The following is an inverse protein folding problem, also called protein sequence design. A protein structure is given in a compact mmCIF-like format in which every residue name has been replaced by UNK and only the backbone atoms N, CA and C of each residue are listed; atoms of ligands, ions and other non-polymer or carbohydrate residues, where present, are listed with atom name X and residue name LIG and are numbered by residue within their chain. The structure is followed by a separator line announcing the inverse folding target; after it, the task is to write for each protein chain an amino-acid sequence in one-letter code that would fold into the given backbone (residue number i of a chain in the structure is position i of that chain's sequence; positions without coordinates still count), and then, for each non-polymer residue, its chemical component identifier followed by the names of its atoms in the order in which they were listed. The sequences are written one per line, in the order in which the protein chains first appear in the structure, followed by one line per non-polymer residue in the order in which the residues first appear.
data_IF_266299221437
#
_entry.id   IF_266299221437
#
_cell.length_a   1.000
_cell.length_b   1.000
_cell.length_c   1.000
_cell.angle_alpha   90.00
_cell.angle_beta   90.00
_cell.angle_gamma   90.00
#
_symmetry.space_group_name_H-M   'P 1'
#
loop_
_entity.id
_entity.type
_entity.pdbx_description
1 polymer ?
#
# COMPACT_ATOMS: atom_id res chain seq x y z
N UNK A 1 -14.69 39.90 -7.42
CA UNK A 1 -15.80 39.09 -7.62
C UNK A 1 -15.00 37.61 -7.46
N UNK A 2 -14.38 37.19 -6.35
CA UNK A 2 -14.34 35.72 -5.95
C UNK A 2 -15.48 34.66 -6.59
N UNK A 3 -15.16 33.92 -7.74
CA UNK A 3 -16.40 33.28 -8.08
C UNK A 3 -16.21 32.04 -6.93
N UNK A 4 -16.98 31.44 -6.04
CA UNK A 4 -17.58 30.78 -5.21
C UNK A 4 -17.56 29.35 -6.23
N UNK A 5 -16.54 28.60 -5.80
CA UNK A 5 -16.85 27.43 -6.10
C UNK A 5 -17.83 26.77 -5.82
N UNK A 6 -18.80 25.90 -6.58
CA UNK A 6 -19.70 25.32 -6.24
C UNK A 6 -19.09 24.13 -5.88
N UNK A 7 -19.58 23.53 -4.79
CA UNK A 7 -18.87 22.39 -3.79
C UNK A 7 -19.50 21.20 -4.40
N UNK A 8 -20.60 21.32 -4.97
CA UNK A 8 -21.79 20.63 -5.78
C UNK A 8 -21.43 19.23 -6.94
N UNK A 9 -20.13 20.17 -7.42
CA UNK A 9 -19.30 19.51 -8.46
C UNK A 9 -18.02 18.79 -8.24
N UNK A 10 -17.86 18.19 -7.30
CA UNK A 10 -16.65 17.21 -6.91
C UNK A 10 -16.91 16.41 -6.85
N UNK A 11 -16.09 15.63 -7.20
CA UNK A 11 -16.41 13.81 -7.10
C UNK A 11 -16.31 13.49 -5.49
N UNK A 12 -17.18 12.66 -5.36
CA UNK A 12 -16.95 12.15 -3.90
C UNK A 12 -16.06 11.05 -4.15
N UNK A 13 -15.13 11.16 -3.50
CA UNK A 13 -13.73 9.93 -3.20
C UNK A 13 -14.08 9.39 -1.74
N UNK A 14 -14.34 7.75 -1.83
CA UNK A 14 -14.80 7.11 -0.64
C UNK A 14 -12.77 6.16 -0.42
N UNK A 15 -12.19 6.65 0.61
CA UNK A 15 -10.97 6.33 0.84
C UNK A 15 -10.90 4.75 2.16
N UNK A 16 -11.11 3.70 1.93
CA UNK A 16 -11.27 2.72 2.73
C UNK A 16 -9.68 2.24 3.09
N UNK A 17 -9.77 1.90 4.05
CA UNK A 17 -8.63 1.69 5.56
C UNK A 17 -8.29 3.47 5.73
N UNK A 18 -8.56 4.34 5.79
CA UNK A 18 -8.60 5.65 6.19
C UNK A 18 -7.56 6.18 8.08
N UNK A 19 -8.19 5.16 8.32
CA UNK A 19 -7.38 4.73 9.87
C UNK A 19 -5.87 4.20 9.54
N UNK A 20 -5.54 3.69 8.59
CA UNK A 20 -4.57 2.43 8.55
C UNK A 20 -3.61 3.63 7.95
N UNK A 21 -2.21 2.91 7.72
CA UNK A 21 -1.15 3.75 7.20
C UNK A 21 -0.78 4.59 5.67
N UNK A 22 -1.53 3.60 4.91
CA UNK A 22 -1.82 4.09 3.50
C UNK A 22 -2.84 5.10 3.51
N UNK A 23 -4.07 4.47 3.83
CA UNK A 23 -5.25 5.12 3.51
C UNK A 23 -5.46 6.51 4.80
N UNK A 24 -4.49 6.85 5.54
CA UNK A 24 -4.16 7.76 6.34
C UNK A 24 -3.43 8.38 5.41
N UNK A 25 -2.41 8.29 5.34
CA UNK A 25 -1.67 9.42 4.18
C UNK A 25 -2.54 9.79 3.09
N UNK A 26 -3.31 9.18 2.41
CA UNK A 26 -4.25 9.68 0.97
C UNK A 26 -5.00 10.92 1.78
N UNK A 27 -5.58 10.37 3.17
CA UNK A 27 -6.49 11.39 3.72
C UNK A 27 -5.99 12.74 3.86
N UNK A 28 -4.69 12.36 4.63
CA UNK A 28 -3.36 13.99 5.37
C UNK A 28 -3.03 14.61 3.71
N UNK A 29 -3.14 14.11 2.87
CA UNK A 29 -2.92 14.59 1.58
C UNK A 29 -3.80 15.28 0.38
N UNK A 30 -5.26 14.64 0.71
CA UNK A 30 -6.47 15.56 0.28
C UNK A 30 -6.64 16.90 1.82
N UNK A 31 -6.55 16.52 2.71
CA UNK A 31 -6.41 17.91 3.97
C UNK A 31 -5.33 18.54 4.02
N UNK A 32 -4.24 18.28 2.96
CA UNK A 32 -3.12 19.61 3.13
C UNK A 32 -3.07 20.21 1.17
N UNK A 33 -3.90 19.82 0.79
CA UNK A 33 -3.95 20.44 -0.60
C UNK A 33 -5.39 21.01 -0.75
N UNK A 34 -5.21 22.03 -1.84
CA UNK A 34 -6.68 22.66 -2.44
C UNK A 34 -7.97 21.16 -2.60
N UNK A 35 -8.51 21.41 -2.17
CA UNK A 35 -9.61 20.32 -2.00
C UNK A 35 -10.41 20.42 -3.56
N UNK A 36 -10.16 19.21 -4.15
CA UNK A 36 -10.68 18.85 -5.11
C UNK A 36 -11.15 18.00 -5.49
N UNK A 37 -11.75 17.26 -4.03
CA UNK A 37 -12.75 16.29 -4.26
C UNK A 37 -13.86 16.21 -2.80
N UNK A 38 -15.03 15.82 -2.18
CA UNK A 38 -15.28 15.10 -1.34
C UNK A 38 -14.53 14.11 -0.77
N UNK A 39 -13.88 14.46 0.49
CA UNK A 39 -13.73 13.49 0.82
C UNK A 39 -14.60 12.50 1.67
N UNK A 40 -14.36 11.00 1.47
CA UNK A 40 -15.35 10.31 2.37
C UNK A 40 -14.10 9.59 3.11
N UNK A 41 -14.26 8.80 4.38
CA UNK A 41 -13.33 8.19 5.42
C UNK A 41 -14.46 7.37 5.85
N UNK A 42 -13.60 6.09 5.80
CA UNK A 42 -14.36 4.84 6.73
C UNK A 42 -13.43 4.44 7.78
N UNK A 43 -14.56 3.53 8.83
CA UNK A 43 -13.50 2.38 9.64
C UNK A 43 -14.93 1.73 9.59
N UNK A 44 -14.19 0.51 10.37
CA UNK A 44 -15.10 0.03 10.37
C UNK A 44 -15.28 -0.92 11.68
N UNK A 45 -15.26 0.35 12.48
CA UNK A 45 -15.55 0.50 14.53
C UNK A 45 -16.27 1.64 14.43
N UNK A 46 -17.73 1.48 14.71
CA UNK A 46 -18.41 2.21 15.04
C UNK A 46 -18.11 3.53 15.96
N UNK A 47 -17.92 3.41 17.09
CA UNK A 47 -17.27 4.37 18.10
C UNK A 47 -15.90 5.15 17.41
N UNK A 48 -15.42 4.98 16.20
CA UNK A 48 -14.50 5.84 15.54
C UNK A 48 -15.25 6.20 14.32
N UNK A 49 -15.86 6.02 14.17
CA UNK A 49 -16.67 6.79 12.96
C UNK A 49 -17.18 8.32 13.53
N UNK A 50 -18.17 7.61 15.05
CA UNK A 50 -18.79 8.92 15.55
C UNK A 50 -17.80 9.90 16.20
N UNK A 51 -16.45 9.62 15.88
CA UNK A 51 -15.51 9.98 16.41
C UNK A 51 -14.69 11.26 15.15
N UNK A 52 -14.48 10.36 14.41
CA UNK A 52 -14.09 11.41 12.87
C UNK A 52 -15.33 12.16 12.74
N UNK A 53 -16.44 11.96 12.69
CA UNK A 53 -17.52 13.07 12.86
C UNK A 53 -17.28 13.78 13.65
N UNK A 54 -17.81 13.61 15.09
CA UNK A 54 -17.27 14.95 15.99
C UNK A 54 -16.05 15.71 15.67
N UNK A 55 -14.88 15.60 15.09
CA UNK A 55 -14.11 16.21 14.39
C UNK A 55 -14.42 16.97 13.65
N UNK A 56 -15.71 16.94 12.77
CA UNK A 56 -15.74 17.38 11.42
C UNK A 56 -15.91 16.23 10.42
N UNK A 57 -15.08 15.04 10.29
CA UNK A 57 -14.76 14.54 8.92
C UNK A 57 -16.32 14.21 8.49
N UNK A 58 -16.58 14.05 7.06
CA UNK A 58 -17.62 12.82 6.45
C UNK A 58 -16.95 11.27 6.60
N UNK A 59 -17.28 10.73 7.83
CA UNK A 59 -17.02 9.41 7.70
C UNK A 59 -18.10 8.37 7.65
N UNK A 60 -17.96 7.27 7.52
CA UNK A 60 -19.04 6.44 7.49
C UNK A 60 -18.69 4.92 7.87
N UNK A 61 -19.50 4.23 8.32
CA UNK A 61 -19.14 2.85 8.72
C UNK A 61 -18.99 2.06 7.61
N UNK A 62 -18.06 1.23 7.28
CA UNK A 62 -17.58 0.46 5.98
C UNK A 62 -16.83 -1.03 6.52
N UNK A 63 -17.16 -1.86 7.19
CA UNK A 63 -17.02 -3.34 7.50
C UNK A 63 -17.20 -4.11 6.26
N UNK A 64 -15.91 -4.45 5.99
CA UNK A 64 -15.89 -5.98 4.84
C UNK A 64 -16.62 -7.09 5.46
N UNK A 65 -16.23 -7.46 6.66
CA UNK A 65 -17.27 -8.82 7.16
C UNK A 65 -18.59 -8.88 7.14
N UNK A 66 -18.90 -6.95 7.28
CA UNK A 66 -20.52 -7.58 7.30
C UNK A 66 -21.02 -6.03 5.96
N UNK A 67 -20.97 -6.75 4.85
CA UNK A 67 -21.73 -6.31 3.53
C UNK A 67 -22.84 -5.52 3.96
N UNK A 68 -23.43 -5.54 4.83
CA UNK A 68 -24.53 -4.09 5.26
C UNK A 68 -24.72 -3.28 5.45
N UNK A 69 -23.21 -2.98 5.63
CA UNK A 69 -23.02 -1.57 5.77
C UNK A 69 -22.91 -0.58 4.40
N UNK A 70 -22.12 -1.43 3.46
CA UNK A 70 -21.78 -1.20 2.00
C UNK A 70 -22.60 -0.58 1.24
N UNK A 71 -24.17 -0.24 1.45
CA UNK A 71 -24.97 0.91 0.62
C UNK A 71 -25.18 1.98 1.29
N UNK A 72 -24.99 2.35 2.42
CA UNK A 72 -24.45 3.67 2.80
C UNK A 72 -23.69 4.21 2.58
N UNK A 73 -22.10 3.54 2.80
CA UNK A 73 -21.09 3.86 2.67
C UNK A 73 -20.66 4.42 0.72
N UNK A 74 -21.69 3.61 0.35
CA UNK A 74 -21.53 4.06 -1.32
C UNK A 74 -21.74 4.57 -2.30
N UNK A 75 -23.22 4.92 -1.00
CA UNK A 75 -24.08 6.02 -1.52
C UNK A 75 -23.26 7.47 -1.82
N UNK A 76 -23.89 7.70 -2.99
CA UNK A 76 -23.15 8.67 -3.58
C UNK A 76 -22.24 9.29 -3.82
N UNK A 77 -21.12 7.84 -3.73
CA UNK A 77 -19.41 8.06 -3.78
C UNK A 77 -19.41 7.67 -5.67
N UNK A 78 -18.31 8.41 -6.16
CA UNK A 78 -18.17 8.52 -7.44
C UNK A 78 -16.59 7.65 -7.52
N UNK A 79 -15.89 7.75 -6.67
CA UNK A 79 -14.44 6.91 -7.08
C UNK A 79 -13.72 6.55 -5.37
N UNK A 80 -13.44 5.41 -5.67
CA UNK A 80 -12.92 4.69 -4.49
C UNK A 80 -11.70 3.73 -4.25
N UNK A 81 -11.07 4.59 -3.04
CA UNK A 81 -9.92 3.45 -2.73
C UNK A 81 -9.92 2.15 -2.37
N UNK A 82 -9.39 1.58 -3.12
CA UNK A 82 -9.80 -0.03 -2.47
C UNK A 82 -8.74 -0.58 -1.97
N UNK A 83 -8.60 -0.85 -0.68
CA UNK A 83 -7.44 -1.46 0.20
C UNK A 83 -8.13 -2.72 0.66
N UNK A 84 -7.09 -3.94 0.42
CA UNK A 84 -7.29 -5.35 0.89
C UNK A 84 -6.84 -5.56 2.35
N UNK A 85 -7.26 -6.23 3.16
CA UNK A 85 -6.41 -7.11 4.20
C UNK A 85 -6.26 -8.37 3.59
N UNK A 86 -4.80 -8.96 4.19
CA UNK A 86 -4.42 -10.14 3.66
C UNK A 86 -4.80 -11.16 5.11
N UNK A 87 -6.04 -11.52 4.56
CA UNK A 87 -7.02 -12.67 5.24
C UNK A 87 -7.53 -13.61 3.84
N UNK A 88 -7.92 -14.63 4.50
CA UNK A 88 -8.45 -15.84 3.58
C UNK A 88 -9.77 -15.36 3.09
N UNK A 89 -10.50 -14.26 3.54
CA UNK A 89 -11.48 -13.98 3.53
C UNK A 89 -11.27 -12.46 2.44
N UNK A 90 -9.98 -12.53 1.74
CA UNK A 90 -9.88 -11.29 0.58
C UNK A 90 -10.13 -11.26 -0.74
N UNK A 91 -10.69 -12.46 -1.29
CA UNK A 91 -11.48 -12.16 -2.15
C UNK A 91 -12.73 -12.42 -2.15
N UNK A 92 -13.18 -12.57 -1.36
CA UNK A 92 -14.94 -12.41 -1.40
C UNK A 92 -15.27 -10.96 -0.80
N UNK A 93 -14.74 -10.35 0.03
CA UNK A 93 -14.28 -9.23 0.45
C UNK A 93 -14.14 -8.02 -1.05
N UNK A 94 -13.60 -8.59 -1.67
CA UNK A 94 -13.48 -7.33 -2.52
C UNK A 94 -14.49 -8.06 -3.94
N UNK A 95 -14.76 -9.27 -4.42
CA UNK A 95 -16.07 -8.96 -4.87
C UNK A 95 -16.91 -8.82 -4.21
N UNK A 96 -17.65 -8.65 -2.78
CA UNK A 96 -18.69 -8.60 -2.45
C UNK A 96 -18.58 -6.79 -2.60
N UNK A 97 -17.75 -5.75 -2.31
CA UNK A 97 -17.55 -4.59 -2.36
C UNK A 97 -17.32 -3.84 -3.75
N UNK A 98 -16.85 -4.64 -4.80
CA UNK A 98 -17.02 -4.52 -6.29
C UNK A 98 -18.10 -4.27 -6.58
N UNK A 99 -19.06 -5.61 -6.18
CA UNK A 99 -20.54 -5.96 -6.75
C UNK A 99 -21.59 -4.81 -6.15
N UNK A 100 -21.04 -4.12 -4.76
CA UNK A 100 -21.88 -3.48 -4.25
C UNK A 100 -21.64 -1.88 -4.96
N UNK A 101 -20.14 -1.80 -5.15
CA UNK A 101 -19.86 -0.19 -5.84
C UNK A 101 -20.26 -0.24 -7.10
N UNK A 102 -20.11 -1.66 -8.01
CA UNK A 102 -21.07 -1.30 -9.58
C UNK A 102 -22.63 -0.94 -9.21
N UNK A 103 -23.22 -1.58 -8.47
CA UNK A 103 -24.72 -1.29 -8.28
C UNK A 103 -24.92 0.00 -7.57
N UNK A 104 -23.95 0.67 -6.82
CA UNK A 104 -24.21 1.86 -6.59
C UNK A 104 -23.89 2.83 -7.53
N UNK A 105 -23.33 2.62 -8.79
CA UNK A 105 -22.75 3.54 -9.95
C UNK A 105 -21.77 3.87 -9.70
N UNK A 106 -20.68 3.40 -8.52
CA UNK A 106 -19.31 4.15 -9.12
C UNK A 106 -18.90 4.14 -10.32
N UNK A 107 -17.86 5.38 -10.34
CA UNK A 107 -17.19 5.71 -11.50
C UNK A 107 -15.91 5.17 -11.92
N UNK A 108 -14.85 4.95 -11.15
CA UNK A 108 -13.70 4.32 -10.62
C UNK A 108 -13.40 4.18 -9.43
N UNK A 109 -12.54 2.47 -9.52
CA UNK A 109 -11.82 2.05 -8.49
C UNK A 109 -10.31 2.01 -8.63
N UNK A 110 -9.63 3.05 -7.83
CA UNK A 110 -8.00 3.08 -7.68
C UNK A 110 -7.66 1.68 -6.43
N UNK A 111 -7.22 0.78 -6.84
CA UNK A 111 -7.03 -0.47 -6.33
C UNK A 111 -5.39 -0.26 -5.94
N UNK A 112 -4.69 -0.83 -4.60
CA UNK A 112 -4.16 -0.77 -4.17
C UNK A 112 -3.41 -2.74 -4.01
N UNK A 113 -2.80 -2.61 -5.37
CA UNK A 113 -2.52 -3.86 -5.15
C UNK A 113 -1.40 -4.72 -4.77
N UNK A 114 -0.27 -5.19 -5.63
CA UNK A 114 1.32 -5.09 -5.20
C UNK A 114 2.01 -5.67 -6.81
N UNK A 115 3.73 -5.89 -6.29
CA UNK A 115 4.05 -5.66 -7.12
C UNK A 115 4.86 -6.85 -8.17
N UNK A 116 3.71 -7.34 -8.60
CA UNK A 116 3.54 -8.60 -9.01
C UNK A 116 3.45 -8.62 -10.53
N UNK A 117 4.05 -9.54 -11.61
CA UNK A 117 3.68 -10.07 -12.97
C UNK A 117 2.57 -10.86 -12.89
N UNK A 118 1.83 -10.96 -14.04
CA UNK A 118 0.71 -11.49 -13.78
C UNK A 118 0.88 -13.57 -14.19
N UNK A 119 2.12 -13.78 -14.04
CA UNK A 119 2.27 -15.40 -13.85
C UNK A 119 3.02 -15.70 -12.88
N UNK A 120 2.89 -14.51 -11.55
CA UNK A 120 3.34 -14.90 -10.25
C UNK A 120 2.65 -16.11 -9.43
N UNK A 121 3.06 -16.72 -8.53
CA UNK A 121 2.49 -17.75 -7.89
C UNK A 121 2.44 -17.86 -6.95
N UNK A 122 3.27 -16.74 -6.39
CA UNK A 122 3.03 -16.97 -4.41
C UNK A 122 1.54 -16.37 -4.36
N UNK A 123 0.96 -16.46 -3.21
CA UNK A 123 -0.34 -16.90 -2.95
C UNK A 123 -0.98 -15.37 -2.90
N UNK A 124 -0.45 -14.73 -2.10
CA UNK A 124 -0.68 -13.41 -2.19
C UNK A 124 -0.73 -12.29 -3.24
N UNK A 125 0.34 -12.07 -3.61
CA UNK A 125 0.22 -11.60 -5.05
C UNK A 125 -0.62 -12.01 -6.61
N UNK A 126 -1.16 -13.68 -6.65
CA UNK A 126 -1.75 -13.70 -7.17
C UNK A 126 -3.21 -13.74 -6.54
N UNK A 127 -3.30 -13.90 -5.55
CA UNK A 127 -4.77 -13.44 -5.08
C UNK A 127 -5.09 -11.43 -5.73
N UNK A 128 -4.38 -10.88 -5.53
CA UNK A 128 -4.52 -9.11 -6.13
C UNK A 128 -4.74 -9.38 -7.53
N UNK A 129 -4.16 -9.92 -8.40
CA UNK A 129 -3.88 -10.44 -9.87
C UNK A 129 -5.35 -10.52 -9.87
N UNK A 130 -6.33 -11.75 -9.18
CA UNK A 130 -7.23 -12.23 -9.13
C UNK A 130 -8.68 -11.00 -8.95
N UNK A 131 -8.02 -10.08 -8.04
CA UNK A 131 -9.33 -9.08 -7.92
C UNK A 131 -9.18 -8.09 -8.46
N UNK A 132 -7.81 -7.94 -9.38
CA UNK A 132 -7.67 -6.71 -10.46
C UNK A 132 -8.68 -7.44 -11.55
N UNK A 133 -8.12 -8.90 -12.04
CA UNK A 133 -9.34 -8.66 -12.81
C UNK A 133 -10.72 -8.92 -12.59
N UNK A 134 -11.22 -9.05 -11.32
CA UNK A 134 -12.88 -8.76 -11.12
C UNK A 134 -12.71 -7.55 -11.45
N UNK A 135 -12.38 -6.25 -10.42
CA UNK A 135 -12.34 -4.82 -11.28
C UNK A 135 -12.53 -4.71 -12.71
N UNK A 136 -11.44 -5.08 -13.07
CA UNK A 136 -11.96 -5.06 -15.11
C UNK A 136 -13.12 -5.93 -15.09
N UNK A 137 -13.19 -7.13 -14.82
CA UNK A 137 -14.10 -7.73 -15.26
C UNK A 137 -16.05 -6.83 -14.61
N UNK A 138 -15.50 -5.96 -14.14
CA UNK A 138 -16.61 -5.34 -13.38
C UNK A 138 -17.66 -4.42 -14.21
N UNK A 139 -16.51 -3.73 -15.14
CA UNK A 139 -16.76 -2.91 -16.20
C UNK A 139 -16.87 -1.03 -15.53
N UNK A 140 -16.46 -0.71 -14.09
CA UNK A 140 -16.04 0.28 -13.43
C UNK A 140 -15.07 0.67 -14.38
N UNK A 141 -14.85 1.73 -14.13
CA UNK A 141 -13.13 2.28 -14.61
C UNK A 141 -12.17 2.33 -13.16
N UNK A 142 -10.97 1.52 -14.08
CA UNK A 142 -9.74 0.80 -12.86
C UNK A 142 -8.57 2.27 -12.72
N UNK A 143 -8.23 1.44 -11.87
CA UNK A 143 -6.42 1.77 -11.67
C UNK A 143 -5.70 0.65 -10.60
N UNK A 144 -4.66 0.49 -11.27
CA UNK A 144 -3.86 -0.36 -10.37
C UNK A 144 -2.81 0.16 -9.91
N UNK A 145 -2.39 -0.09 -8.68
CA UNK A 145 -1.08 0.69 -8.14
C UNK A 145 -0.40 -0.75 -7.39
N UNK A 146 1.01 -0.77 -8.07
CA UNK A 146 1.82 -2.41 -8.19
C UNK A 146 2.95 -1.54 -7.08
N UNK A 147 2.55 -1.38 -5.59
CA UNK A 147 4.00 -0.75 -4.71
C UNK A 147 4.72 -2.24 -4.61
N UNK A 148 5.97 -1.90 -4.21
CA UNK A 148 6.93 -2.72 -4.50
C UNK A 148 7.82 -2.46 -2.49
N UNK A 149 8.45 -2.97 -2.26
CA UNK A 149 8.69 -3.30 -1.00
C UNK A 149 8.23 -1.73 -0.16
N UNK A 150 7.48 -1.69 0.73
CA UNK A 150 7.59 -0.29 1.74
C UNK A 150 8.87 -0.03 2.28
N UNK A 151 9.18 1.27 2.49
CA UNK A 151 10.40 1.43 3.26
C UNK A 151 10.09 1.23 4.74
N UNK A 152 9.11 1.71 5.24
CA UNK A 152 8.72 1.66 6.85
C UNK A 152 8.27 -0.17 7.14
N UNK A 153 8.84 -1.13 6.31
CA UNK A 153 9.26 -2.13 6.55
C UNK A 153 10.27 -2.67 7.29
N UNK A 154 11.37 -1.34 7.31
CA UNK A 154 12.74 -0.82 8.23
C UNK A 154 12.58 -0.78 9.21
N UNK A 155 11.39 0.27 9.95
CA UNK A 155 11.14 0.14 10.93
C UNK A 155 10.09 -0.72 11.86
N UNK A 156 9.76 -1.63 10.75
CA UNK A 156 8.49 -2.61 11.37
C UNK A 156 9.42 -4.32 11.45
N UNK A 157 8.81 -5.23 10.65
CA UNK A 157 9.17 -6.62 10.96
C UNK A 157 10.94 -6.94 9.74
N UNK A 158 11.53 -6.08 9.39
CA UNK A 158 12.75 -6.02 8.71
C UNK A 158 13.60 -5.05 9.35
N UNK A 159 13.15 -4.42 10.85
CA UNK A 159 13.72 -3.15 11.48
C UNK A 159 15.27 -3.81 11.71
N UNK A 160 16.05 -3.04 11.87
CA UNK A 160 17.85 -3.55 12.50
C UNK A 160 17.17 -4.05 13.34
N UNK A 161 18.09 -5.01 13.75
CA UNK A 161 17.79 -6.08 15.08
C UNK A 161 19.64 -6.07 15.32
N UNK A 162 20.16 -5.85 16.25
CA UNK A 162 21.08 -6.33 16.91
C UNK A 162 22.40 -5.45 16.00
N UNK A 163 22.06 -4.81 15.17
CA UNK A 163 23.43 -3.97 14.54
C UNK A 163 22.95 -4.79 12.77
N UNK A 164 22.23 -5.29 12.56
CA UNK A 164 21.93 -6.17 11.91
C UNK A 164 20.60 -5.72 10.75
N UNK A 165 20.66 -5.99 9.32
CA UNK A 165 19.44 -5.67 8.60
C UNK A 165 19.79 -7.20 7.94
N UNK A 166 18.62 -8.17 7.75
CA UNK A 166 18.59 -9.38 7.60
C UNK A 166 17.46 -9.00 5.96
N UNK A 167 18.48 -9.96 5.12
CA UNK A 167 17.80 -10.08 3.73
C UNK A 167 17.08 -11.72 3.62
N UNK A 168 16.14 -12.33 3.57
CA UNK A 168 16.21 -13.62 3.42
C UNK A 168 15.93 -14.25 1.72
N UNK A 169 15.90 -13.23 0.33
CA UNK A 169 16.78 -13.32 -1.06
C UNK A 169 17.73 -13.33 -0.95
N UNK A 170 18.92 -13.92 -0.23
CA UNK A 170 20.44 -13.83 -0.46
C UNK A 170 20.56 -12.29 -0.70
N UNK A 171 21.67 -12.32 -1.95
CA UNK A 171 21.94 -11.06 -2.05
C UNK A 171 21.19 -10.02 -3.10
N UNK A 172 20.17 -10.45 -3.90
CA UNK A 172 19.02 -10.13 -4.59
C UNK A 172 18.71 -8.65 -4.04
N UNK A 173 18.56 -7.48 -5.37
CA UNK A 173 18.03 -6.66 -5.12
C UNK A 173 16.60 -6.22 -5.20
N UNK A 174 16.66 -5.67 -3.97
CA UNK A 174 15.17 -4.98 -3.58
C UNK A 174 15.12 -3.81 -4.10
N UNK A 175 13.31 -3.57 -4.75
CA UNK A 175 13.26 -2.23 -5.00
C UNK A 175 11.92 -1.45 -3.82
N UNK A 176 12.54 -0.35 -3.41
CA UNK A 176 11.69 0.26 -2.27
C UNK A 176 10.93 1.33 -2.74
N UNK A 177 9.63 1.74 -2.11
CA UNK A 177 9.02 3.07 -2.31
C UNK A 177 8.20 3.35 -0.56
N UNK A 178 8.43 4.49 -0.52
CA UNK A 178 7.76 4.88 0.51
C UNK A 178 6.32 5.30 0.84
N UNK A 179 5.67 4.92 1.41
CA UNK A 179 4.14 4.98 1.71
C UNK A 179 3.70 6.28 1.46
N UNK A 180 4.23 7.67 1.97
CA UNK A 180 3.92 8.72 1.43
C UNK A 180 3.93 8.77 -0.16
N UNK A 181 4.86 8.18 -0.51
CA UNK A 181 4.73 8.16 -2.13
C UNK A 181 3.98 7.34 -3.09
N UNK A 182 3.34 6.08 -2.10
CA UNK A 182 1.77 5.41 -2.70
C UNK A 182 1.10 6.48 -2.33
N UNK A 183 1.21 7.05 -1.33
CA UNK A 183 -0.61 7.74 -1.24
C UNK A 183 -0.83 8.99 -2.21
N UNK A 184 0.42 9.88 -2.28
CA UNK A 184 0.84 10.70 -2.95
C UNK A 184 0.57 10.42 -4.60
N UNK A 185 0.39 9.33 -5.41
CA UNK A 185 -0.16 8.40 -6.18
C UNK A 185 -1.59 8.22 -6.41
N UNK A 186 -1.70 7.58 -5.35
CA UNK A 186 -3.39 7.16 -5.23
C UNK A 186 -3.85 8.48 -5.20
N UNK A 187 -4.20 9.59 -4.39
CA UNK A 187 -4.71 10.88 -4.07
C UNK A 187 -4.28 11.63 -5.23
N UNK A 188 -3.49 11.59 -6.36
CA UNK A 188 -3.50 12.28 -7.41
C UNK A 188 -4.76 11.52 -8.48
N UNK A 189 -4.09 10.61 -8.67
CA UNK A 189 -5.20 9.47 -9.30
C UNK A 189 -6.65 9.50 -9.15
N UNK A 190 -7.11 9.43 -7.88
CA UNK A 190 -8.68 9.96 -7.04
C UNK A 190 -8.89 10.76 -7.39
N UNK A 191 -8.03 12.35 -7.75
CA UNK A 191 -8.36 13.80 -7.74
C UNK A 191 -8.51 13.44 -9.37
N UNK A 192 -7.26 13.54 -10.11
CA UNK A 192 -8.23 13.73 -11.61
C UNK A 192 -9.19 12.78 -11.98
N UNK A 193 -8.96 11.36 -11.83
CA UNK A 193 -9.66 10.48 -12.08
C UNK A 193 -9.60 9.66 -13.22
N UNK A 194 -11.46 8.93 -13.80
CA UNK A 194 -11.11 7.95 -14.62
C UNK A 194 -10.67 8.50 -16.21
N UNK A 195 -11.04 9.47 -16.63
CA UNK A 195 -10.50 10.02 -18.15
C UNK A 195 -9.05 10.12 -18.25
N UNK A 196 -8.53 10.33 -17.05
CA UNK A 196 -6.91 10.14 -17.46
C UNK A 196 -5.97 8.66 -17.34
N UNK A 197 -6.89 8.44 -15.91
CA UNK A 197 -5.99 6.84 -15.52
C UNK A 197 -6.84 6.00 -15.80
N UNK A 198 -8.09 5.73 -15.91
CA UNK A 198 -8.76 4.54 -16.61
C UNK A 198 -8.07 3.36 -17.36
N UNK A 199 -7.55 2.58 -16.96
CA UNK A 199 -6.88 1.09 -17.57
C UNK A 199 -5.33 1.41 -17.76
N UNK A 200 -5.20 2.11 -16.19
CA UNK A 200 -3.73 1.87 -15.93
C UNK A 200 -3.03 0.86 -14.73
N UNK A 201 -1.95 0.73 -15.06
CA UNK A 201 -0.93 -0.23 -13.92
C UNK A 201 -0.02 0.74 -13.68
N UNK A 202 0.14 1.28 -12.36
CA UNK A 202 1.50 1.83 -11.49
C UNK A 202 2.15 1.55 -11.35
N UNK A 203 3.18 0.98 -11.41
CA UNK A 203 3.97 0.14 -10.69
C UNK A 203 5.33 1.28 -9.98
N UNK A 204 4.97 0.65 -8.88
CA UNK A 204 5.51 1.97 -7.97
C UNK A 204 6.78 1.06 -6.87
N UNK A 205 8.56 1.67 -7.43
CA UNK A 205 9.23 1.25 -7.17
C UNK A 205 10.45 2.62 -7.85
N UNK A 206 10.77 2.75 -6.67
CA UNK A 206 11.24 4.25 -6.99
C UNK A 206 13.03 4.20 -6.19
N UNK A 207 13.69 3.47 -5.57
CA UNK A 207 14.73 3.27 -5.29
C UNK A 207 15.27 1.68 -5.01
N UNK A 208 16.16 1.43 -5.28
CA UNK A 208 16.93 -0.41 -5.33
C UNK A 208 17.96 -0.47 -5.66
N UNK A 209 18.04 -1.50 -4.25
CA UNK A 209 19.11 -1.71 -3.05
C UNK A 209 19.40 -3.02 -3.28
N UNK A 210 20.94 -3.38 -3.21
CA UNK A 210 21.17 -5.03 -2.47
C UNK A 210 21.23 -4.58 -0.84
N UNK A 211 21.28 -5.68 -0.20
CA UNK A 211 21.43 -5.91 1.34
C UNK A 211 22.61 -5.14 2.27
N UNK A 212 23.45 -4.89 1.09
CA UNK A 212 25.27 -4.32 1.64
C UNK A 212 24.47 -2.61 1.70
N UNK A 213 23.70 -2.47 0.83
CA UNK A 213 23.64 -0.53 0.20
C UNK A 213 22.88 -0.31 1.23
N UNK A 214 21.45 -1.36 1.65
CA UNK A 214 20.58 -0.87 2.94
C UNK A 214 21.34 -0.55 3.83
N UNK A 215 22.18 -1.95 4.40
CA UNK A 215 23.00 -1.47 5.61
C UNK A 215 23.88 -0.47 5.29
N UNK A 216 24.42 0.26 4.48
CA UNK A 216 25.28 1.22 4.30
C UNK A 216 24.72 2.81 4.54
N UNK A 217 23.08 2.58 4.02
CA UNK A 217 22.50 3.89 3.75
C UNK A 217 22.14 3.93 5.25
N UNK A 218 21.51 2.65 6.39
CA UNK A 218 20.89 3.14 7.29
C UNK A 218 22.19 3.51 8.34
N UNK A 219 23.70 2.38 7.78
CA UNK A 219 24.37 2.67 9.05
C UNK A 219 24.74 4.31 8.66
N UNK A 220 24.82 4.97 8.12
CA UNK A 220 24.81 6.50 7.39
C UNK A 220 24.24 7.59 8.61
N UNK A 221 23.39 7.11 8.00
CA UNK A 221 21.94 7.86 8.69
C UNK A 221 21.89 7.62 10.37
N UNK A 222 21.84 6.76 10.69
CA UNK A 222 21.88 6.15 12.20
C UNK A 222 23.32 6.30 13.26
N UNK A 223 24.16 6.62 12.36
CA UNK A 223 25.50 7.17 13.06
C UNK A 223 26.11 6.30 13.72
N UNK A 224 25.39 4.66 13.56
CA UNK A 224 26.46 3.41 13.99
C UNK A 224 26.47 2.46 12.71
N UNK A 225 27.36 1.19 12.99
CA UNK A 225 27.67 0.06 11.91
C UNK A 225 26.22 -0.66 11.64
N UNK A 226 25.72 -1.06 11.01
CA UNK A 226 24.51 -1.87 10.71
C UNK A 226 25.31 -2.74 9.50
N UNK A 227 25.41 -4.11 9.63
CA UNK A 227 25.79 -5.23 9.05
C UNK A 227 24.64 -5.67 7.76
N UNK A 228 25.03 -6.06 6.86
CA UNK A 228 24.08 -6.68 6.35
C UNK A 228 23.96 -8.01 6.42
N UNK A 229 22.95 -9.17 6.85
CA UNK A 229 22.97 -10.02 7.29
C UNK A 229 22.40 -11.07 6.23
N UNK A 230 23.03 -11.70 5.01
CA UNK A 230 22.53 -12.16 4.30
C UNK A 230 22.05 -13.74 4.54
N UNK A 231 20.79 -13.82 4.38
CA UNK A 231 19.87 -15.68 4.81
C UNK A 231 19.25 -16.18 3.40
N UNK A 232 18.62 -17.19 3.54
CA UNK A 232 18.06 -17.76 2.31
C UNK A 232 16.53 -18.18 3.06
N UNK A 233 15.13 -18.67 1.96
CA UNK A 233 14.14 -18.39 1.94
C UNK A 233 14.47 -19.69 3.50
N UNK A 234 14.66 -20.48 3.54
CA UNK A 234 14.75 -21.71 4.30
C UNK A 234 14.82 -21.62 5.52
N UNK A 235 16.05 -20.06 5.86
CA UNK A 235 16.38 -19.72 7.11
C UNK A 235 15.24 -18.78 7.61
N UNK A 236 14.45 -18.07 6.58
CA UNK A 236 13.37 -17.58 7.25
C UNK A 236 11.78 -18.44 7.56
N UNK A 237 11.82 -19.73 6.67
CA UNK A 237 11.22 -20.67 7.32
C UNK A 237 11.55 -21.36 8.34
N UNK A 238 12.24 -21.85 8.53
CA UNK A 238 13.02 -21.99 9.98
C UNK A 238 12.32 -21.49 11.38
N UNK A 239 12.41 -19.85 11.05
CA UNK A 239 12.02 -18.93 11.51
C UNK A 239 10.54 -18.68 12.24
N UNK A 240 9.96 -18.84 11.16
CA UNK A 240 8.55 -19.14 11.13
C UNK A 240 8.10 -20.26 12.24
N UNK A 241 8.68 -21.16 11.34
CA UNK A 241 8.27 -22.38 12.46
C UNK A 241 8.83 -22.94 14.06
N UNK A 242 9.76 -21.74 14.46
CA UNK A 242 10.38 -21.28 15.49
C UNK A 242 8.57 -20.77 16.42
N UNK A 243 7.88 -20.31 16.12
CA UNK A 243 7.04 -19.54 16.38
C UNK A 243 7.62 -18.28 16.92
N UNK A 244 8.80 -18.08 16.44
CA UNK A 244 9.58 -16.39 16.76
C UNK A 244 9.03 -15.09 16.25
N UNK A 245 8.43 -15.46 15.25
CA UNK A 245 7.49 -14.49 14.15
C UNK A 245 5.99 -15.09 14.33
N UNK A 246 5.05 -13.99 15.00
CA UNK A 246 3.68 -14.33 14.93
C UNK A 246 3.26 -13.91 13.88
N UNK A 247 2.97 -14.63 12.88
CA UNK A 247 2.30 -14.40 11.49
C UNK A 247 1.59 -15.73 11.14
N UNK A 248 0.19 -15.31 10.82
CA UNK A 248 -0.36 -16.36 9.82
C UNK A 248 0.26 -17.57 9.52
N UNK A 249 -0.10 -19.12 9.76
CA UNK A 249 0.51 -20.03 8.89
C UNK A 249 0.42 -19.82 7.42
N UNK A 250 -1.03 -19.40 6.49
CA UNK A 250 -0.73 -19.22 4.76
C UNK A 250 -0.14 -18.01 4.68
N UNK A 251 -0.38 -16.85 5.28
CA UNK A 251 0.72 -15.77 4.87
C UNK A 251 2.11 -16.43 5.19
N UNK A 252 2.50 -16.71 6.15
CA UNK A 252 4.14 -16.99 6.35
C UNK A 252 4.56 -18.37 4.94
N UNK A 253 3.48 -18.92 4.37
CA UNK A 253 4.07 -19.95 3.95
C UNK A 253 4.12 -19.12 2.54
N UNK A 254 3.09 -18.15 2.13
CA UNK A 254 3.18 -17.22 0.68
C UNK A 254 4.51 -16.31 0.96
N UNK A 255 5.05 -15.74 2.08
CA UNK A 255 6.26 -15.16 2.36
C UNK A 255 7.21 -15.70 2.16
N UNK A 256 7.11 -16.95 2.41
CA UNK A 256 8.81 -17.78 2.22
C UNK A 256 8.74 -18.02 0.96
N UNK A 257 7.61 -18.31 0.14
CA UNK A 257 7.47 -18.57 -1.52
C UNK A 257 7.77 -17.15 -2.38
N UNK A 258 7.40 -16.08 -1.57
CA UNK A 258 7.68 -14.72 -2.35
C UNK A 258 9.50 -14.94 -2.23
N UNK A 259 9.85 -14.92 -0.80
CA UNK A 259 11.30 -14.66 -1.05
C UNK A 259 12.03 -15.63 -1.63
N UNK A 260 11.75 -17.36 -2.20
CA UNK A 260 11.75 -18.26 -2.68
C UNK A 260 12.11 -17.81 -4.10
N UNK A 261 10.95 -17.24 -4.58
CA UNK A 261 11.05 -16.73 -6.31
C UNK A 261 12.12 -15.75 -6.77
N UNK A 262 12.31 -14.58 -5.54
CA UNK A 262 13.21 -13.70 -5.63
C UNK A 262 14.41 -13.93 -5.66
N UNK A 263 14.78 -14.69 -4.43
CA UNK A 263 16.12 -15.74 -4.42
C UNK A 263 16.52 -16.25 -5.57
N UNK A 264 15.83 -17.34 -6.28
CA UNK A 264 15.97 -17.68 -7.70
C UNK A 264 16.03 -17.22 -8.99
N UNK A 265 15.67 -16.27 -8.78
CA UNK A 265 15.09 -15.10 -10.29
C UNK A 265 13.79 -15.13 -10.82
N UNK A 266 12.87 -15.70 -10.82
CA UNK A 266 11.93 -16.01 -10.86
C UNK A 266 11.14 -14.38 -10.62
N UNK A 267 11.32 -13.63 -9.75
CA UNK A 267 10.65 -12.37 -9.61
C UNK A 267 11.80 -11.48 -9.47
N UNK A 268 12.46 -11.75 -10.15
CA UNK A 268 13.78 -10.99 -10.44
C UNK A 268 13.69 -9.22 -10.83
N UNK A 269 12.43 -9.21 -11.26
CA UNK A 269 12.12 -7.83 -11.50
C UNK A 269 11.28 -6.91 -10.64
N UNK A 270 11.72 -7.67 -9.44
CA UNK A 270 11.45 -6.83 -8.28
C UNK A 270 12.80 -6.01 -7.82
N UNK A 271 14.18 -6.25 -7.92
CA UNK A 271 15.05 -5.60 -8.22
C UNK A 271 15.40 -4.19 -9.10
N UNK A 272 13.81 -3.78 -9.53
CA UNK A 272 13.86 -2.91 -10.40
C UNK A 272 13.37 -1.33 -10.13
N UNK A 273 13.81 -0.28 -10.81
CA UNK A 273 13.09 1.04 -10.33
C UNK A 273 12.18 1.76 -11.17
N UNK A 274 11.02 2.71 -11.20
CA UNK A 274 9.88 2.68 -12.41
C UNK A 274 9.67 4.34 -12.10
N UNK A 275 9.49 4.89 -13.42
CA UNK A 275 9.44 6.17 -13.10
C UNK A 275 7.97 6.68 -12.92
N UNK A 276 6.87 5.71 -12.56
CA UNK A 276 5.52 5.89 -12.76
C UNK A 276 4.62 7.12 -11.87
N UNK A 277 6.06 7.10 -10.23
CA UNK A 277 5.27 7.83 -9.66
C UNK A 277 5.63 9.08 -9.95
N UNK A 278 6.99 9.97 -10.49
CA UNK A 278 7.08 11.24 -11.48
C UNK A 278 6.47 11.63 -12.46
N UNK A 279 6.51 10.83 -13.14
CA UNK A 279 4.95 10.86 -14.33
C UNK A 279 3.51 10.69 -13.47
N UNK A 280 3.02 10.30 -12.89
CA UNK A 280 1.31 11.35 -11.86
C UNK A 280 1.95 11.92 -11.52
N UNK A 281 2.41 12.28 -10.19
CA UNK A 281 2.36 13.49 -9.46
C UNK A 281 3.32 14.64 -9.79
N UNK A 282 4.35 14.25 -11.05
CA UNK A 282 4.99 15.03 -11.38
C UNK A 282 6.40 15.50 -10.00
N UNK A 283 6.13 14.74 -8.67
CA UNK A 283 7.45 15.00 -7.66
C UNK A 283 8.67 14.24 -7.96
N UNK A 284 9.43 14.32 -6.85
CA UNK A 284 10.70 13.76 -7.22
C UNK A 284 10.23 12.63 -6.07
N UNK A 285 10.88 11.20 -6.36
CA UNK A 285 10.82 10.39 -5.47
C UNK A 285 11.41 10.29 -4.15
N UNK A 286 10.96 9.69 -3.37
CA UNK A 286 11.72 9.58 -2.08
C UNK A 286 12.71 8.46 -1.79
N UNK A 287 14.00 8.98 -2.12
CA UNK A 287 15.02 7.85 -2.07
C UNK A 287 14.40 7.12 -0.35
N UNK A 288 15.84 5.68 -0.18
CA UNK A 288 15.61 5.34 0.97
C UNK A 288 16.62 5.99 1.96
N UNK A 289 17.54 6.88 1.28
CA UNK A 289 18.30 7.68 2.53
C UNK A 289 17.37 8.76 2.92
N UNK A 290 16.76 9.75 1.99
CA UNK A 290 15.87 10.82 2.71
C UNK A 290 14.64 9.84 3.57
N UNK A 291 14.30 8.84 3.23
CA UNK A 291 13.51 8.66 4.09
C UNK A 291 13.96 7.65 5.37
N UNK A 292 15.41 7.24 5.45
CA UNK A 292 15.94 6.95 6.71
C UNK A 292 16.01 8.21 7.61
N UNK A 293 16.38 9.53 7.06
CA UNK A 293 16.19 10.46 7.59
C UNK A 293 15.09 10.90 8.27
N UNK A 294 14.09 10.94 7.67
CA UNK A 294 12.65 11.25 8.14
C UNK A 294 12.34 10.26 9.32
N UNK A 295 12.69 9.03 9.21
CA UNK A 295 12.56 8.11 10.56
C UNK A 295 13.54 8.12 10.94
N UNK A 296 14.77 9.02 11.26
CA UNK A 296 15.95 8.31 12.56
C UNK A 296 15.16 7.74 14.14
N UNK A 297 14.80 8.68 14.53
CA UNK A 297 14.32 8.62 15.23
C UNK A 297 13.06 7.18 16.16
N UNK A 298 13.00 6.35 14.97
CA UNK A 298 12.23 5.06 14.59
C UNK A 298 13.27 4.18 14.68
N UNK A 299 14.43 4.18 13.43
CA UNK A 299 15.00 3.61 13.98
C UNK A 299 16.48 3.32 14.58
N UNK A 300 16.56 4.62 15.02
CA UNK A 300 17.01 4.55 16.79
C UNK A 300 16.19 3.38 17.68
N UNK A 301 15.42 3.27 17.85
CA UNK A 301 14.25 2.53 18.79
C UNK A 301 14.31 1.43 18.67
N UNK A 302 14.73 1.01 16.61
CA UNK A 302 14.50 -0.25 16.56
C UNK A 302 16.22 -1.46 17.00
N UNK A 303 16.50 -0.31 17.15
CA UNK A 303 18.33 -0.30 17.59
C UNK A 303 18.92 -0.75 19.01
N UNK A 304 17.98 -0.28 19.60
CA UNK A 304 17.70 0.16 21.18
C UNK A 304 17.14 -1.64 21.87
N UNK A 305 15.73 -1.91 20.96
CA UNK A 305 15.13 -3.30 21.23
C UNK A 305 15.46 -4.27 20.60
#
# INVERSE_FOLDING_TARGET
MVASSNTKDLPTVLVLGSTGQVGGLIVKDFETQPMRVNLRVTSRRAAEVDKLCAEGKNAVLLDLDNPGTFGAALHGVDRLFLLNSYSVEMLVHSKTLVDAAKKAGLQHIVHLGTYGEWDTTDPHFAWHQLVERYIEASGISWTHLHPNMFMENLVTFMAPRNGRVTSYSGDARMGWIALADVAAVAATVLSEGPTRHHGKDYWLSTDVQTPEQTAAILSKVVGQVIKAEVKFPEDFKALIDSGQVPMEKWYAAGAVEFFSQVYDGRMGYIGTARNDLPYVTGKSPTSLEQWAQDNLSRLQACLRS
#
